data_IF_039747342969
#
_entry.id   IF_039747342969
#
_cell.length_a   1.000
_cell.length_b   1.000
_cell.length_c   1.000
_cell.angle_alpha   90.00
_cell.angle_beta   90.00
_cell.angle_gamma   90.00
#
_symmetry.space_group_name_H-M   'P 1'
#
loop_
_entity.id
_entity.type
_entity.pdbx_description
1 polymer ?
#
# COMPACT_ATOMS: atom_id res chain seq x y z
N UNK A 1 -5.09 -10.32 10.21
CA UNK A 1 -3.59 -9.88 11.10
C UNK A 1 -2.70 -10.76 9.98
N UNK A 2 -3.04 -12.10 9.46
CA UNK A 2 -1.63 -13.15 8.54
C UNK A 2 -1.74 -12.16 7.35
N UNK A 3 -2.29 -11.55 6.32
CA UNK A 3 -1.86 -10.72 5.16
C UNK A 3 -1.45 -9.33 5.51
N UNK A 4 -2.03 -9.00 6.74
CA UNK A 4 -1.36 -7.57 6.75
C UNK A 4 0.35 -7.93 7.00
N UNK A 5 0.67 -8.37 7.25
CA UNK A 5 2.22 -8.91 8.00
C UNK A 5 2.76 -9.83 6.46
N UNK A 6 1.96 -10.71 6.43
CA UNK A 6 2.89 -11.13 5.36
C UNK A 6 1.92 -11.47 4.02
N UNK A 7 1.52 -10.32 2.82
CA UNK A 7 1.00 -10.55 1.63
C UNK A 7 1.60 -11.09 0.83
N UNK A 8 0.51 -12.16 0.15
CA UNK A 8 0.89 -13.24 -0.89
C UNK A 8 1.97 -12.75 -1.91
N UNK A 9 2.46 -11.64 -2.09
CA UNK A 9 3.56 -10.79 -2.61
C UNK A 9 4.67 -9.73 -2.34
N UNK A 10 5.63 -9.43 -2.41
CA UNK A 10 6.35 -7.67 -2.00
C UNK A 10 5.81 -7.11 -2.73
N UNK A 11 5.37 -7.23 -3.84
CA UNK A 11 4.73 -6.01 -4.67
C UNK A 11 3.27 -6.57 -5.24
N UNK A 12 2.52 -5.33 -4.94
CA UNK A 12 1.16 -6.05 -5.79
C UNK A 12 1.20 -5.53 -7.17
N UNK A 13 0.19 -5.87 -7.73
CA UNK A 13 -0.18 -6.18 -9.71
C UNK A 13 0.26 -4.31 -9.92
N UNK A 14 1.09 -4.43 -10.57
CA UNK A 14 1.55 -2.50 -11.24
C UNK A 14 0.17 -2.40 -11.92
N UNK A 15 -0.10 -0.94 -11.59
CA UNK A 15 -1.40 -0.26 -12.08
C UNK A 15 -0.41 0.28 -12.91
N UNK A 16 -1.45 1.24 -13.69
CA UNK A 16 -1.25 1.78 -14.52
C UNK A 16 -2.68 3.52 -13.95
N UNK A 17 -2.12 4.68 -13.88
CA UNK A 17 -2.78 6.15 -13.90
C UNK A 17 -3.85 5.76 -15.18
N UNK A 18 -5.07 5.58 -15.42
CA UNK A 18 -6.27 5.96 -16.61
C UNK A 18 -6.38 7.09 -17.28
N UNK A 19 -6.04 8.18 -15.97
CA UNK A 19 -6.11 9.15 -16.83
C UNK A 19 -5.11 10.26 -16.14
N UNK A 20 -4.35 11.27 -15.97
CA UNK A 20 -3.80 12.06 -15.37
C UNK A 20 -4.59 12.81 -13.95
N UNK A 21 -4.03 13.03 -12.98
CA UNK A 21 -4.45 12.96 -11.56
C UNK A 21 -3.65 13.98 -10.74
N UNK A 22 -3.86 14.82 -9.83
CA UNK A 22 -3.37 15.14 -8.76
C UNK A 22 -3.27 14.38 -7.35
N UNK A 23 -2.32 13.66 -7.09
CA UNK A 23 -2.10 13.07 -5.25
C UNK A 23 -1.14 13.83 -4.21
N UNK A 24 -1.84 14.24 -3.37
CA UNK A 24 -0.89 14.83 -2.35
C UNK A 24 -0.42 15.81 -3.21
N UNK A 25 -0.79 17.15 -4.23
CA UNK A 25 -0.14 17.89 -4.64
C UNK A 25 0.62 17.60 -5.98
N UNK A 26 0.65 16.56 -5.75
CA UNK A 26 1.94 15.75 -7.20
C UNK A 26 1.13 15.69 -7.84
N UNK A 27 1.61 16.14 -9.64
CA UNK A 27 0.66 15.69 -10.74
C UNK A 27 1.35 13.91 -11.68
N UNK A 28 0.39 13.76 -11.53
CA UNK A 28 0.40 12.54 -12.39
C UNK A 28 -0.31 12.31 -13.71
N UNK A 29 0.89 12.08 -14.39
CA UNK A 29 0.31 11.63 -16.00
C UNK A 29 -0.60 10.71 -16.17
N UNK A 30 -1.31 10.48 -17.05
CA UNK A 30 -1.95 9.13 -17.62
C UNK A 30 -0.91 8.12 -18.04
N UNK A 31 -1.18 7.16 -17.78
CA UNK A 31 -0.23 6.02 -18.02
C UNK A 31 0.71 5.66 -17.14
N UNK A 32 1.37 6.83 -16.27
CA UNK A 32 2.41 6.42 -15.03
C UNK A 32 2.21 4.92 -13.94
N UNK A 33 3.13 4.39 -14.27
CA UNK A 33 3.19 2.56 -13.95
C UNK A 33 2.87 3.20 -11.69
N UNK A 34 2.17 2.33 -11.02
CA UNK A 34 1.98 2.86 -9.55
C UNK A 34 2.07 1.36 -9.40
N UNK A 35 2.90 1.67 -8.71
CA UNK A 35 3.75 0.52 -7.06
C UNK A 35 3.05 0.52 -5.62
N UNK A 36 2.00 -0.16 -5.66
CA UNK A 36 1.59 0.22 -4.15
C UNK A 36 2.41 -1.19 -3.13
N UNK A 37 2.83 -0.92 -1.64
CA UNK A 37 3.74 -1.31 -1.34
C UNK A 37 3.07 -1.34 0.48
N UNK A 38 3.27 -2.26 0.77
CA UNK A 38 3.68 -2.36 2.63
C UNK A 38 3.02 -1.37 3.17
N UNK A 39 2.27 -1.19 3.07
CA UNK A 39 0.82 -0.20 3.74
C UNK A 39 0.40 -0.72 5.24
N UNK A 40 0.50 -2.18 5.02
CA UNK A 40 -0.16 -3.11 6.51
C UNK A 40 1.27 -2.47 7.24
N UNK A 41 2.45 -2.35 7.43
CA UNK A 41 3.74 -1.89 8.04
C UNK A 41 3.98 -0.67 8.84
N UNK A 42 2.73 0.69 7.92
CA UNK A 42 2.82 1.67 8.38
C UNK A 42 2.64 2.32 9.99
N UNK A 43 3.30 2.80 10.61
CA UNK A 43 3.11 2.95 12.37
C UNK A 43 2.35 4.00 12.35
N UNK A 44 2.21 4.55 10.95
CA UNK A 44 1.13 5.81 11.48
C UNK A 44 -0.28 5.45 11.10
N UNK A 45 -0.51 4.24 10.84
CA UNK A 45 -1.90 3.58 10.90
C UNK A 45 -2.12 2.42 11.73
N UNK A 46 -1.12 1.67 11.79
CA UNK A 46 -0.71 0.43 12.81
C UNK A 46 0.08 0.65 13.57
N UNK A 47 -0.73 0.41 15.35
CA UNK A 47 0.19 0.80 16.84
C UNK A 47 1.23 -0.57 16.77
N UNK A 48 2.17 -0.92 16.50
CA UNK A 48 2.82 -2.02 16.67
C UNK A 48 2.99 -3.07 15.39
N UNK A 49 3.57 -2.18 14.18
CA UNK A 49 2.82 -2.78 12.81
C UNK A 49 3.94 -4.07 12.33
N UNK A 50 5.12 -4.48 13.27
CA UNK A 50 5.67 -5.96 12.86
C UNK A 50 5.00 -6.31 13.68
N UNK A 51 4.32 -6.81 14.65
CA UNK A 51 4.05 -7.76 15.98
C UNK A 51 2.69 -8.06 14.80
N UNK A 52 2.95 -9.69 15.18
CA UNK A 52 1.57 -10.46 14.84
C UNK A 52 0.57 -10.12 15.80
N UNK A 53 -0.89 -9.63 15.83
CA UNK A 53 -1.53 -9.43 16.98
C UNK A 53 -3.25 -10.16 16.40
N UNK A 54 -3.34 -10.91 16.65
CA UNK A 54 -4.72 -11.74 16.26
C UNK A 54 -5.89 -11.03 16.31
N UNK A 55 -5.92 -10.41 17.96
CA UNK A 55 -7.09 -9.80 18.85
C UNK A 55 -7.62 -8.05 17.96
N UNK A 56 -5.94 -8.00 16.89
CA UNK A 56 -6.80 -6.48 16.38
C UNK A 56 -7.81 -5.98 15.38
N UNK A 57 -8.23 -7.77 14.97
CA UNK A 57 -9.58 -8.03 13.98
C UNK A 57 -10.37 -8.69 14.56
#
# INVERSE_FOLDING_TARGET
>A
ETLRICPPGPLLIPRSSDESCKIRGYHIPKGTALFTLAMGRDPRIWEHPTKFMPERF
#
